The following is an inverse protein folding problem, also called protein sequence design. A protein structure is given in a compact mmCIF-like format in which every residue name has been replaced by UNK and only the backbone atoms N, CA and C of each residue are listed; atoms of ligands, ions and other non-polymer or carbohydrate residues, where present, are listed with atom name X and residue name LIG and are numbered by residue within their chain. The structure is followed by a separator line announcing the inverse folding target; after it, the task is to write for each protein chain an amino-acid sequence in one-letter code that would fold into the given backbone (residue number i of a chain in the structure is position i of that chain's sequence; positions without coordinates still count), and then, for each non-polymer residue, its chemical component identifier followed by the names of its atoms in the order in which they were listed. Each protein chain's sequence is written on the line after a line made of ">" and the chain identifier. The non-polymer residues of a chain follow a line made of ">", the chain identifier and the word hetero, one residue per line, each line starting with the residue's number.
data_IF_236164326669
#
_entry.id   IF_236164326669
#
_cell.length_a   1.000
_cell.length_b   1.000
_cell.length_c   1.000
_cell.angle_alpha   90.00
_cell.angle_beta   90.00
_cell.angle_gamma   90.00
#
_symmetry.space_group_name_H-M   'P 1'
#
loop_
_entity.id
_entity.type
_entity.pdbx_description
1 polymer ?
#
# COMPACT_ATOMS: atom_id res chain seq x y z
N UNK A 1 25.88 41.24 8.33
CA UNK A 1 26.68 39.79 7.73
C UNK A 1 26.34 38.68 8.76
N UNK A 2 25.61 38.87 10.60
CA UNK A 2 24.99 37.73 10.90
C UNK A 2 23.44 37.63 10.30
N UNK A 3 22.68 38.09 9.58
CA UNK A 3 21.61 37.58 9.28
C UNK A 3 21.57 36.94 8.05
N UNK A 4 22.56 36.75 6.72
CA UNK A 4 23.39 35.95 5.95
C UNK A 4 23.51 34.57 6.30
N UNK A 5 24.05 34.55 7.21
CA UNK A 5 24.51 33.17 8.03
C UNK A 5 23.01 32.44 8.13
N UNK A 6 22.42 33.23 9.21
CA UNK A 6 21.12 32.17 9.45
C UNK A 6 20.22 31.76 8.91
N UNK A 7 20.04 32.89 7.56
CA UNK A 7 19.07 31.74 6.42
C UNK A 7 19.71 30.87 5.27
N UNK A 8 21.07 31.20 5.42
CA UNK A 8 22.45 30.02 5.11
C UNK A 8 22.19 28.69 5.56
N UNK A 9 22.22 28.37 6.90
CA UNK A 9 22.11 27.64 7.63
C UNK A 9 20.73 27.04 7.75
N UNK A 10 19.56 27.41 7.66
CA UNK A 10 18.43 27.34 7.65
C UNK A 10 17.83 26.17 6.07
N UNK A 11 18.37 27.12 5.21
CA UNK A 11 18.30 26.41 3.88
C UNK A 11 19.27 25.10 3.72
N UNK A 12 20.50 24.91 4.10
CA UNK A 12 21.52 23.77 4.13
C UNK A 12 20.25 22.64 5.15
N UNK A 13 19.91 22.95 6.41
CA UNK A 13 18.77 22.02 7.25
C UNK A 13 17.98 21.91 6.08
N UNK A 14 17.07 22.44 5.74
CA UNK A 14 16.26 22.32 4.81
C UNK A 14 16.19 21.37 3.92
N UNK A 15 17.04 21.20 2.84
CA UNK A 15 18.45 20.42 1.48
C UNK A 15 18.41 19.43 2.66
N UNK A 16 18.74 19.03 3.84
CA UNK A 16 19.40 18.23 4.00
C UNK A 16 18.23 17.01 4.79
N UNK A 17 17.09 17.74 5.18
CA UNK A 17 16.17 17.03 5.33
C UNK A 17 15.44 16.40 4.36
N UNK A 18 15.52 16.98 3.26
CA UNK A 18 14.78 16.86 1.82
C UNK A 18 15.82 15.66 1.57
N UNK A 19 16.74 15.59 1.66
CA UNK A 19 17.94 14.83 0.52
C UNK A 19 17.57 13.13 1.47
N UNK A 20 17.46 13.37 2.69
CA UNK A 20 17.33 12.31 4.39
C UNK A 20 16.42 11.66 3.72
N UNK A 21 14.84 12.47 3.29
CA UNK A 21 13.64 11.73 2.74
C UNK A 21 13.76 11.23 2.11
N UNK A 22 14.07 11.53 0.23
CA UNK A 22 14.67 10.78 -0.76
C UNK A 22 15.62 9.52 -0.97
N UNK A 23 16.80 9.79 0.17
CA UNK A 23 17.40 8.71 0.46
C UNK A 23 16.49 7.63 1.54
N UNK A 24 15.95 7.88 2.20
CA UNK A 24 15.18 7.00 2.84
C UNK A 24 14.08 5.77 2.19
N UNK A 25 13.13 7.09 1.26
CA UNK A 25 12.25 6.16 0.42
C UNK A 25 12.91 5.56 -0.96
N UNK A 26 14.01 6.04 -1.23
CA UNK A 26 14.83 5.01 -1.77
C UNK A 26 15.21 3.77 -1.29
N UNK A 27 15.74 3.78 -0.53
CA UNK A 27 16.10 2.27 0.51
C UNK A 27 14.99 1.70 0.45
N UNK A 28 13.81 2.28 1.43
CA UNK A 28 12.33 1.32 1.26
C UNK A 28 11.90 1.22 -0.02
N UNK A 29 11.83 1.93 -0.87
CA UNK A 29 11.51 0.79 -2.27
C UNK A 29 12.51 -0.64 -2.68
N UNK A 30 13.97 -0.20 -2.38
CA UNK A 30 14.60 -1.26 -2.77
C UNK A 30 14.82 -2.45 -2.13
N UNK A 31 14.49 -2.11 -0.50
CA UNK A 31 14.21 -3.18 0.36
C UNK A 31 12.70 -4.00 0.31
N UNK A 32 12.36 -3.05 -0.27
CA UNK A 32 10.30 -3.33 -0.69
C UNK A 32 10.30 -4.44 -1.85
N UNK A 33 11.37 -4.03 -2.77
CA UNK A 33 11.72 -5.19 -4.13
C UNK A 33 12.71 -6.20 -4.10
N UNK A 34 13.60 -6.28 -2.91
CA UNK A 34 14.23 -7.20 -2.53
C UNK A 34 12.87 -8.43 -1.53
N UNK A 35 12.51 -7.63 -0.95
CA UNK A 35 11.43 -8.60 0.12
C UNK A 35 10.43 -9.39 -0.88
N UNK A 36 9.82 -8.77 -2.24
CA UNK A 36 9.10 -9.17 -2.86
C UNK A 36 9.90 -10.64 -3.39
N UNK A 37 11.30 -10.43 -4.20
CA UNK A 37 11.98 -11.47 -4.71
C UNK A 37 12.27 -12.32 -3.80
N UNK A 38 12.39 -12.31 -2.60
CA UNK A 38 12.87 -12.95 -1.76
C UNK A 38 11.55 -13.77 -1.06
N UNK A 39 10.33 -13.48 -1.14
CA UNK A 39 9.35 -14.25 -1.10
C UNK A 39 8.69 -15.28 -2.10
N UNK A 40 9.37 -14.94 -3.46
CA UNK A 40 8.77 -15.43 -4.66
C UNK A 40 9.96 -17.01 -4.63
N UNK A 41 11.23 -16.52 -4.16
CA UNK A 41 12.13 -17.49 -3.97
C UNK A 41 12.21 -18.50 -2.87
N UNK A 42 11.43 -18.24 -1.81
CA UNK A 42 11.04 -18.59 -0.42
C UNK A 42 9.99 -19.93 -1.41
N UNK A 43 9.11 -19.18 -1.86
CA UNK A 43 7.65 -19.89 -2.59
C UNK A 43 8.23 -21.27 -3.06
N UNK A 44 9.43 -20.72 -3.81
CA UNK A 44 9.41 -21.85 -4.96
C UNK A 44 10.63 -23.02 -4.33
N UNK A 45 11.09 -22.44 -3.13
CA UNK A 45 11.75 -23.59 -2.59
C UNK A 45 11.18 -24.73 -1.14
N UNK A 46 10.61 -23.82 -0.95
CA UNK A 46 9.79 -24.84 0.58
C UNK A 46 8.66 -24.71 0.76
N UNK A 47 8.00 -24.52 -0.74
CA UNK A 47 6.55 -24.96 -1.03
C UNK A 47 5.60 -24.19 -0.41
N UNK A 48 4.09 -23.69 -0.99
CA UNK A 48 3.20 -22.41 -1.15
C UNK A 48 2.75 -22.75 0.64
N UNK A 49 3.09 -22.12 1.50
CA UNK A 49 2.95 -21.76 2.83
C UNK A 49 2.42 -20.95 3.59
N UNK A 50 1.44 -19.70 2.62
CA UNK A 50 1.37 -18.00 2.69
C UNK A 50 0.71 -18.01 4.16
N UNK A 51 -0.09 -18.77 4.99
CA UNK A 51 -0.57 -18.91 6.59
C UNK A 51 0.84 -19.17 7.40
N UNK A 52 1.72 -19.43 6.54
CA UNK A 52 2.96 -19.83 7.55
C UNK A 52 4.16 -18.16 7.47
N UNK A 53 4.13 -17.81 6.13
CA UNK A 53 4.88 -16.83 5.67
C UNK A 53 3.91 -15.64 6.80
N UNK A 54 3.31 -15.51 6.75
CA UNK A 54 2.16 -14.55 7.36
C UNK A 54 2.65 -14.31 8.91
N UNK A 55 2.22 -15.85 9.72
CA UNK A 55 3.39 -15.75 11.10
C UNK A 55 4.30 -14.86 11.27
N UNK A 56 5.09 -15.80 10.71
CA UNK A 56 6.21 -15.18 10.44
C UNK A 56 6.69 -13.83 10.45
N UNK A 57 6.01 -13.15 9.34
CA UNK A 57 6.64 -12.11 9.09
C UNK A 57 5.96 -10.77 9.82
N UNK A 58 4.78 -11.43 10.67
CA UNK A 58 4.52 -10.45 11.91
C UNK A 58 4.71 -10.90 13.28
N UNK A 59 5.01 -12.02 13.96
CA UNK A 59 5.49 -12.50 14.57
C UNK A 59 6.86 -12.09 15.19
N UNK A 60 7.91 -12.36 13.99
CA UNK A 60 9.39 -11.95 13.99
C UNK A 60 9.95 -10.14 14.62
N UNK A 61 8.73 -9.11 13.91
CA UNK A 61 8.87 -7.77 14.59
C UNK A 61 8.48 -7.71 15.84
N UNK A 62 7.67 -8.63 16.31
CA UNK A 62 6.56 -8.31 17.71
C UNK A 62 7.91 -7.92 18.80
N UNK A 63 8.90 -8.82 19.08
CA UNK A 63 10.35 -8.48 19.74
C UNK A 63 10.64 -7.01 19.90
N UNK A 64 10.88 -6.79 18.69
CA UNK A 64 11.49 -5.24 18.15
C UNK A 64 10.49 -4.00 18.39
N UNK A 65 9.16 -4.31 18.86
CA UNK A 65 8.27 -3.44 19.24
C UNK A 65 8.66 -3.27 20.71
N UNK A 66 9.13 -3.91 21.30
CA UNK A 66 9.47 -3.76 22.70
C UNK A 66 10.03 -2.34 23.06
N UNK A 67 11.33 -2.34 22.12
CA UNK A 67 11.94 -1.11 21.95
C UNK A 67 11.01 0.46 21.87
N UNK A 68 10.06 0.36 21.44
CA UNK A 68 9.03 1.27 21.17
C UNK A 68 8.07 1.20 22.15
N UNK A 69 7.67 0.30 23.22
CA UNK A 69 7.04 0.29 23.98
C UNK A 69 6.72 1.34 24.94
N UNK A 70 7.20 2.69 25.03
CA UNK A 70 7.01 3.63 25.84
C UNK A 70 6.39 4.79 24.74
N UNK A 71 6.77 4.86 23.53
CA UNK A 71 6.40 5.45 22.75
C UNK A 71 4.66 4.90 22.34
N UNK A 72 4.30 3.85 22.26
CA UNK A 72 3.21 3.01 22.45
C UNK A 72 2.52 3.10 23.08
N UNK A 73 2.57 3.20 24.47
CA UNK A 73 2.23 3.47 26.11
C UNK A 73 1.26 5.25 26.01
N UNK A 74 2.54 5.93 25.58
CA UNK A 74 2.35 7.29 25.48
C UNK A 74 0.87 7.60 24.43
N UNK A 75 0.89 7.01 22.94
CA UNK A 75 -0.76 7.10 22.07
C UNK A 75 -1.24 6.18 22.51
N UNK A 76 -1.25 5.13 23.34
CA UNK A 76 -2.42 4.13 24.19
C UNK A 76 -3.28 5.53 25.06
N UNK A 77 -2.80 6.10 26.11
CA UNK A 77 -2.75 7.18 26.98
C UNK A 77 -3.44 8.35 26.11
N UNK A 78 -3.22 8.56 25.32
CA UNK A 78 -3.96 9.79 24.16
C UNK A 78 -4.86 9.25 23.72
N UNK A 79 -4.95 7.88 23.31
CA UNK A 79 -6.36 7.53 22.62
C UNK A 79 -7.26 7.01 23.63
N UNK A 80 -7.26 7.32 24.92
CA UNK A 80 -8.35 7.10 25.84
C UNK A 80 -8.63 8.33 26.00
N UNK A 81 -8.23 9.20 25.92
CA UNK A 81 -8.83 10.98 25.79
C UNK A 81 -9.35 11.17 24.96
N UNK A 82 -9.75 10.21 23.57
CA UNK A 82 -10.78 10.81 22.76
C UNK A 82 -11.98 10.56 23.29
N UNK A 83 -13.13 11.10 22.29
CA UNK A 83 -14.59 11.71 22.11
C UNK A 83 -14.91 10.08 22.50
N UNK A 84 -15.92 9.58 23.51
CA UNK A 84 -16.33 8.58 23.47
C UNK A 84 -17.60 8.02 22.19
N UNK A 85 -17.26 7.10 21.60
CA UNK A 85 -18.02 6.93 20.27
C UNK A 85 -19.21 5.82 20.87
N UNK A 86 -20.17 5.73 20.59
CA UNK A 86 -21.02 4.48 20.65
C UNK A 86 -21.26 3.69 19.66
N UNK A 87 -20.51 2.29 19.70
CA UNK A 87 -20.95 1.13 18.57
C UNK A 87 -22.44 1.46 18.18
N UNK A 88 -22.58 1.56 16.91
CA UNK A 88 -24.15 1.71 16.44
C UNK A 88 -24.38 0.04 16.78
N UNK A 89 -23.99 -0.89 16.86
CA UNK A 89 -23.67 -2.32 17.00
C UNK A 89 -24.47 -3.13 17.95
N UNK A 90 -23.44 -2.63 19.16
CA UNK A 90 -23.07 -3.29 19.85
C UNK A 90 -23.29 -2.27 21.51
N UNK A 91 -23.98 -1.70 21.48
CA UNK A 91 -24.34 -0.65 22.49
C UNK A 91 -23.19 -0.27 23.17
N UNK A 92 -21.88 -0.09 23.22
CA UNK A 92 -20.83 -0.16 24.16
C UNK A 92 -19.98 1.49 23.48
N UNK A 93 -19.83 1.92 24.60
CA UNK A 93 -19.21 3.29 24.72
C UNK A 93 -17.42 3.26 24.38
N UNK A 94 -17.46 3.15 23.46
CA UNK A 94 -15.26 3.19 23.67
C UNK A 94 -14.46 4.35 22.94
N UNK A 95 -13.14 5.57 23.07
CA UNK A 95 -13.35 6.43 22.68
C UNK A 95 -12.44 6.26 21.34
N UNK A 96 -13.10 7.09 20.23
CA UNK A 96 -13.56 6.97 18.70
C UNK A 96 -11.75 6.59 17.92
N UNK A 97 -10.77 6.94 18.48
CA UNK A 97 -9.76 6.71 18.31
C UNK A 97 -9.44 4.87 18.28
N UNK A 98 -9.89 4.30 19.05
CA UNK A 98 -9.55 2.59 18.82
C UNK A 98 -10.21 2.03 18.25
N UNK A 99 -11.80 2.64 17.83
CA UNK A 99 -12.63 2.45 16.49
C UNK A 99 -11.85 2.24 15.38
N UNK A 100 -10.92 3.99 15.08
CA UNK A 100 -10.18 3.30 14.00
C UNK A 100 -9.55 2.44 13.73
N UNK A 101 -8.51 2.57 14.72
CA UNK A 101 -7.46 1.45 15.09
C UNK A 101 -8.07 0.06 14.71
N UNK A 102 -9.22 -0.21 15.38
CA UNK A 102 -9.69 -1.65 15.16
C UNK A 102 -10.17 -1.57 13.69
N UNK A 103 -10.92 -0.72 12.98
CA UNK A 103 -11.21 -1.08 11.80
C UNK A 103 -9.96 -1.10 10.96
N UNK A 104 -9.10 -0.18 11.12
CA UNK A 104 -7.93 -0.02 9.94
C UNK A 104 -7.15 -1.73 10.27
N UNK A 105 -7.08 -1.78 11.75
CA UNK A 105 -6.02 -3.50 11.49
C UNK A 105 -7.02 -4.34 10.85
N UNK A 106 -8.62 -4.72 10.98
CA UNK A 106 -9.32 -5.68 10.42
C UNK A 106 -9.06 -5.31 8.70
N UNK A 107 -9.24 -4.34 8.33
CA UNK A 107 -9.08 -3.79 6.63
C UNK A 107 -7.86 -4.15 6.49
N UNK A 108 -6.36 -3.96 6.73
CA UNK A 108 -4.75 -4.33 6.63
C UNK A 108 -4.76 -6.15 6.98
N UNK A 109 -4.99 -6.41 7.83
CA UNK A 109 -5.52 -8.07 7.45
C UNK A 109 -5.75 -8.55 6.65
N UNK A 110 -7.13 -8.09 6.03
CA UNK A 110 -7.81 -8.45 4.83
C UNK A 110 -6.94 -8.22 3.41
N UNK A 111 -6.09 -7.00 3.77
CA UNK A 111 -5.37 -6.55 2.69
C UNK A 111 -3.89 -7.49 2.07
N UNK A 112 -3.37 -7.60 3.33
CA UNK A 112 -2.04 -7.93 3.32
C UNK A 112 -2.47 -9.79 3.29
N UNK A 113 -3.64 -10.40 3.86
CA UNK A 113 -4.03 -11.84 3.22
C UNK A 113 -3.95 -12.29 2.44
N UNK A 114 -4.65 -11.15 1.59
CA UNK A 114 -4.61 -11.25 0.21
C UNK A 114 -3.19 -11.04 -0.41
N UNK A 115 -2.41 -10.34 -0.58
CA UNK A 115 -1.14 -9.72 -0.89
C UNK A 115 -0.41 -11.00 -1.03
N UNK A 116 -0.64 -11.71 0.17
CA UNK A 116 -0.11 -13.11 0.63
C UNK A 116 -0.31 -14.14 -0.39
N UNK A 117 -1.71 -13.99 -0.61
CA UNK A 117 -2.04 -15.45 -1.38
C UNK A 117 -2.00 -15.06 -2.86
N UNK A 118 -1.76 -13.54 -2.93
CA UNK A 118 -1.13 -13.56 -4.57
C UNK A 118 0.23 -14.10 -4.80
N UNK A 119 1.09 -13.41 -3.64
CA UNK A 119 2.71 -14.09 -3.75
C UNK A 119 2.72 -15.45 -4.09
N UNK A 120 2.17 -16.09 -3.59
CA UNK A 120 2.06 -17.57 -3.76
C UNK A 120 1.67 -18.19 -5.24
N UNK A 121 0.47 -17.11 -5.97
CA UNK A 121 0.03 -17.61 -7.38
C UNK A 121 0.74 -16.99 -8.06
N UNK A 122 1.12 -15.75 -7.90
CA UNK A 122 1.69 -15.25 -9.53
C UNK A 122 3.62 -14.37 -9.05
N UNK A 123 3.72 -14.29 -9.86
CA UNK A 123 5.51 -13.82 -9.53
C UNK A 123 5.72 -12.47 -9.32
N UNK A 124 6.75 -11.92 -8.17
CA UNK A 124 6.87 -10.68 -7.63
C UNK A 124 6.61 -9.55 -8.40
N UNK A 125 7.19 -9.44 -9.87
CA UNK A 125 6.69 -8.17 -10.39
C UNK A 125 4.93 -7.76 -10.45
N UNK A 126 3.74 -9.08 -11.35
CA UNK A 126 2.72 -9.10 -11.44
C UNK A 126 2.03 -8.96 -9.71
N UNK A 127 2.48 -9.17 -8.60
CA UNK A 127 2.14 -9.05 -7.04
C UNK A 127 2.39 -7.27 -6.78
N UNK A 128 3.67 -7.13 -7.63
CA UNK A 128 3.75 -5.34 -7.52
C UNK A 128 2.83 -4.83 -7.91
N UNK A 129 2.50 -4.89 -9.40
CA UNK A 129 1.90 -4.31 -10.05
C UNK A 129 0.22 -4.37 -9.73
N UNK A 130 0.02 -5.19 -9.01
CA UNK A 130 -1.66 -5.83 -8.27
C UNK A 130 -1.85 -4.58 -7.27
N UNK A 131 -0.58 -4.39 -5.72
CA UNK A 131 -0.50 -3.63 -5.05
C UNK A 131 -0.11 -2.11 -5.60
N UNK A 132 0.21 -1.81 -6.61
CA UNK A 132 0.35 -0.09 -7.29
C UNK A 132 -0.82 -0.03 -7.54
N UNK A 133 -1.07 -1.04 -8.08
CA UNK A 133 -2.64 -0.54 -8.96
C UNK A 133 -3.81 -0.28 -7.70
N UNK A 134 -4.25 -1.13 -6.74
CA UNK A 134 -4.57 -1.09 -5.68
C UNK A 134 -4.59 0.08 -4.43
N UNK A 135 -3.35 0.49 -4.45
CA UNK A 135 -2.99 2.23 -3.84
C UNK A 135 -3.38 3.17 -4.76
N UNK A 136 -3.29 3.13 -6.14
CA UNK A 136 -3.80 3.91 -7.09
C UNK A 136 -5.04 4.46 -7.46
N UNK A 137 -6.04 3.08 -6.93
CA UNK A 137 -7.71 2.84 -7.02
C UNK A 137 -7.73 3.91 -5.43
N UNK A 138 -7.29 3.87 -4.51
CA UNK A 138 -7.35 4.05 -3.13
C UNK A 138 -7.40 5.30 -2.51
N UNK A 139 -6.09 5.87 -4.28
CA UNK A 139 -5.73 7.47 -4.30
C UNK A 139 -6.89 8.13 -5.13
N UNK A 140 -7.43 7.77 -6.26
CA UNK A 140 -8.45 8.39 -6.82
C UNK A 140 -9.90 8.49 -6.01
N UNK A 141 -10.33 7.50 -5.05
CA UNK A 141 -11.30 7.19 -4.45
C UNK A 141 -11.19 8.36 -3.45
N UNK A 142 -9.89 8.26 -2.98
CA UNK A 142 -9.36 9.63 -1.70
C UNK A 142 -9.85 11.04 -2.45
N UNK A 143 -9.06 11.05 -3.62
CA UNK A 143 -9.75 12.39 -4.35
C UNK A 143 -10.72 12.70 -4.76
N UNK A 144 -11.70 11.82 -4.76
CA UNK A 144 -13.17 12.24 -5.32
C UNK A 144 -14.09 12.21 -4.24
N UNK A 145 -13.62 11.59 -2.88
CA UNK A 145 -14.62 11.91 -1.80
C UNK A 145 -14.05 13.08 -0.95
N UNK A 146 -12.82 14.14 -1.32
CA UNK A 146 -12.57 14.65 -0.40
C UNK A 146 -12.38 16.22 -1.29
N UNK A 147 -13.08 15.45 -2.55
CA UNK A 147 -13.25 16.79 -4.14
C UNK A 147 -12.35 17.36 -3.81
N UNK A 148 -10.93 17.01 -3.74
CA UNK A 148 -9.81 17.92 -3.99
C UNK A 148 -9.99 18.19 -5.59
N UNK A 149 -9.31 19.16 -6.05
CA UNK A 149 -9.25 19.69 -7.73
C UNK A 149 -8.69 18.90 -8.12
N UNK A 150 -9.29 18.12 -9.41
CA UNK A 150 -8.66 16.93 -10.28
C UNK A 150 -7.36 18.16 -11.32
N UNK A 151 -6.45 18.09 -11.34
CA UNK A 151 -5.95 19.06 -12.13
C UNK A 151 -5.59 18.08 -13.57
N UNK A 152 -5.09 18.66 -15.15
CA UNK A 152 -4.87 18.04 -16.22
C UNK A 152 -4.19 16.81 -15.97
N UNK A 153 -2.85 17.08 -15.27
CA UNK A 153 -1.97 16.60 -15.08
C UNK A 153 -2.41 14.57 -14.38
N UNK A 154 -3.33 14.87 -13.46
CA UNK A 154 -3.98 13.88 -12.62
C UNK A 154 -4.59 13.20 -13.56
N UNK A 155 -5.57 13.52 -15.01
CA UNK A 155 -5.73 12.88 -15.83
C UNK A 155 -4.59 12.29 -16.19
N UNK A 156 -3.39 12.97 -16.85
CA UNK A 156 -2.79 12.25 -17.59
C UNK A 156 -2.20 11.22 -16.69
N UNK A 157 -1.64 11.36 -15.36
CA UNK A 157 -1.05 10.16 -14.87
C UNK A 157 -2.06 8.49 -14.05
N UNK A 158 -3.49 9.20 -14.20
CA UNK A 158 -4.25 8.23 -14.56
C UNK A 158 -4.07 7.67 -15.91
N UNK A 159 -4.16 8.12 -16.71
CA UNK A 159 -4.16 7.38 -18.03
C UNK A 159 -2.75 6.38 -18.24
N UNK A 160 -2.24 7.00 -17.88
CA UNK A 160 -0.66 6.37 -17.89
C UNK A 160 -0.64 5.00 -17.33
N UNK A 161 -1.23 5.40 -15.82
CA UNK A 161 -0.87 3.85 -14.93
C UNK A 161 -2.09 2.91 -15.21
N UNK A 162 -2.83 3.35 -16.17
CA UNK A 162 -4.14 2.52 -17.07
C UNK A 162 -3.88 1.55 -17.70
N UNK A 163 -2.73 3.04 -19.14
CA UNK A 163 -2.21 1.94 -20.09
C UNK A 163 -0.84 1.08 -19.77
N UNK A 164 0.02 1.57 -18.82
CA UNK A 164 0.53 0.51 -18.52
C UNK A 164 0.20 -0.80 -17.54
N UNK A 165 -0.69 -0.48 -16.62
CA UNK A 165 -1.63 -1.90 -16.63
C UNK A 165 -1.65 -2.59 -17.37
N UNK A 166 -2.36 -2.01 -18.64
CA UNK A 166 -2.86 -2.64 -19.87
C UNK A 166 -2.22 -3.87 -20.72
N UNK A 167 -1.25 -2.82 -20.64
CA UNK A 167 0.05 -3.41 -21.84
C UNK A 167 0.41 -4.66 -20.77
N UNK A 168 0.85 -4.51 -19.37
CA UNK A 168 1.80 -5.53 -18.82
C UNK A 168 0.43 -6.72 -18.35
N UNK A 169 -0.54 -6.55 -18.56
CA UNK A 169 -1.99 -7.72 -18.68
C UNK A 169 -1.71 -7.54 -19.99
N UNK A 170 -1.95 -9.02 -20.37
CA UNK A 170 -1.65 -9.78 -21.42
C UNK A 170 -3.04 -9.74 -22.59
N UNK A 171 -4.17 -9.10 -21.95
CA UNK A 171 -5.31 -8.85 -22.29
C UNK A 171 -5.11 -8.27 -23.65
N UNK A 172 -4.06 -7.33 -24.79
CA UNK A 172 -4.16 -7.25 -25.22
C UNK A 172 -4.22 -8.92 -26.42
N UNK A 173 -3.40 -10.02 -26.13
CA UNK A 173 -3.44 -11.32 -26.92
C UNK A 173 -5.36 -11.89 -26.52
N UNK A 174 -5.76 -11.22 -24.95
CA UNK A 174 -6.99 -12.24 -24.75
C UNK A 174 -7.94 -11.46 -25.47
N UNK A 175 -7.86 -10.16 -25.35
CA UNK A 175 -9.21 -9.60 -26.27
C UNK A 175 -8.93 -9.99 -27.39
N UNK A 176 -7.71 -9.84 -28.30
CA UNK A 176 -7.69 -10.01 -29.37
C UNK A 176 -8.23 -11.48 -29.73
N UNK A 177 -7.91 -12.75 -29.01
CA UNK A 177 -8.41 -13.39 -28.92
C UNK A 177 -10.02 -13.78 -29.13
N UNK A 178 -10.54 -12.69 -28.01
CA UNK A 178 -12.36 -12.24 -28.08
C UNK A 178 -12.74 -12.09 -28.67
N UNK A 179 -12.44 -10.81 -29.76
CA UNK A 179 -12.25 -9.84 -30.81
C UNK A 179 -12.43 -11.23 -32.50
N UNK A 180 -11.19 -11.68 -32.41
CA UNK A 180 -11.02 -12.59 -33.36
C UNK A 180 -12.11 -14.09 -32.88
N UNK A 181 -12.92 -14.48 -32.07
CA UNK A 181 -14.03 -15.43 -31.65
C UNK A 181 -15.14 -15.13 -31.87
N UNK A 182 -15.74 -13.46 -31.98
CA UNK A 182 -16.47 -12.52 -32.11
C UNK A 182 -16.34 -12.51 -33.72
N UNK A 183 -15.62 -12.25 -34.67
CA UNK A 183 -15.63 -12.46 -36.11
C UNK A 183 -16.00 -13.35 -36.51
N UNK A 184 -15.71 -14.77 -35.99
CA UNK A 184 -15.78 -16.08 -36.47
C UNK A 184 -17.08 -16.43 -36.40
N UNK A 185 -18.27 -15.91 -35.79
CA UNK A 185 -19.65 -16.22 -35.94
C UNK A 185 -20.22 -15.06 -37.24
N UNK A 186 -19.65 -15.23 -38.86
CA UNK A 186 -20.91 -15.23 -39.75
C UNK A 186 -21.99 -16.43 -39.80
N UNK A 187 -23.27 -15.90 -39.54
CA UNK A 187 -24.38 -16.66 -39.91
C UNK A 187 -24.05 -17.75 -40.14
N UNK A 188 -24.72 -18.69 -38.83
CA UNK A 188 -25.97 -19.81 -38.84
C UNK A 188 -27.09 -19.05 -39.54
N UNK A 189 -27.27 -20.02 -41.06
CA UNK A 189 -28.97 -19.87 -40.98
C UNK A 189 -29.52 -20.87 -40.61
#
# INVERSE_FOLDING_TARGET
>A
ASDSSLNEEDGLQVFLWWLLGIAALTFALLMSARMGIFQETLYKRFGKHSKEALFYNHALPLPGFLLLAPNIYHHAVLFNQSEPFRVPLIGLTLPIMWFYLFMNVITQYVCIRGVFILTTECPSLTVTLVVTLRKFVSLIFSILYFRNPFTAWHWLGTALVFLGTLMYAEVWNSLGSLLARCRRRPKEE
#
